data_IF_228694930966
#
_entry.id   IF_228694930966
#
_cell.length_a   1.000
_cell.length_b   1.000
_cell.length_c   1.000
_cell.angle_alpha   90.00
_cell.angle_beta   90.00
_cell.angle_gamma   90.00
#
_symmetry.space_group_name_H-M   'P 1'
#
loop_
_entity.id
_entity.type
_entity.pdbx_description
1 polymer ?
#
# COMPACT_ATOMS: atom_id res chain seq x y z
N UNK A 1 5.96 7.82 -11.11
CA UNK A 1 5.75 6.59 -11.24
C UNK A 1 4.89 5.69 -11.58
N UNK A 2 4.49 5.51 -12.83
CA UNK A 2 3.56 4.48 -13.59
C UNK A 2 3.02 3.62 -12.32
N UNK A 3 1.56 3.50 -12.20
CA UNK A 3 0.66 2.83 -11.45
C UNK A 3 1.13 1.46 -11.63
N UNK A 4 1.79 0.74 -13.07
CA UNK A 4 2.19 -0.87 -12.90
C UNK A 4 3.46 -0.36 -12.41
N UNK A 5 4.56 -0.05 -12.40
CA UNK A 5 5.82 0.25 -11.44
C UNK A 5 5.41 0.01 -10.53
N UNK A 6 4.41 0.55 -9.74
CA UNK A 6 4.21 0.66 -8.24
C UNK A 6 3.46 -0.71 -7.54
N UNK A 7 2.44 -1.09 -8.94
CA UNK A 7 1.60 -2.50 -8.17
C UNK A 7 2.92 -3.27 -7.97
N UNK A 8 3.85 -3.99 -9.25
CA UNK A 8 4.98 -4.77 -9.48
C UNK A 8 5.98 -4.91 -7.42
N UNK A 9 6.09 -3.20 -7.42
CA UNK A 9 6.74 -2.87 -6.35
C UNK A 9 6.40 -3.44 -5.43
N UNK A 10 4.96 -3.41 -4.78
CA UNK A 10 4.15 -3.68 -3.91
C UNK A 10 4.29 -5.27 -3.79
N UNK A 11 4.26 -6.05 -4.77
CA UNK A 11 4.28 -7.77 -5.02
C UNK A 11 5.90 -7.94 -4.33
N UNK A 12 6.81 -7.25 -5.26
CA UNK A 12 8.43 -7.48 -5.06
C UNK A 12 8.50 -7.21 -3.54
N UNK A 13 8.16 -6.16 -2.84
CA UNK A 13 8.12 -5.55 -1.21
C UNK A 13 7.43 -7.32 -0.42
N UNK A 14 6.26 -7.83 -1.18
CA UNK A 14 5.65 -8.71 -0.24
C UNK A 14 6.50 -9.99 -0.50
N UNK A 15 7.29 -10.11 -1.48
CA UNK A 15 8.11 -11.59 -1.46
C UNK A 15 9.57 -11.30 -0.41
N UNK A 16 10.26 -9.82 -0.02
CA UNK A 16 10.81 -9.54 0.44
C UNK A 16 11.05 -9.93 2.02
N UNK A 17 9.61 -9.52 2.20
CA UNK A 17 8.96 -9.65 3.45
C UNK A 17 8.59 -10.89 3.99
N UNK A 18 8.49 -11.63 3.37
CA UNK A 18 8.08 -13.15 3.01
C UNK A 18 6.44 -13.47 3.44
N UNK A 19 5.86 -12.25 3.13
CA UNK A 19 4.09 -12.00 3.49
C UNK A 19 2.95 -12.35 1.92
N UNK A 20 1.90 -12.68 2.45
CA UNK A 20 1.57 -12.95 1.28
C UNK A 20 1.01 -11.83 0.80
N UNK A 21 1.42 -11.25 -0.29
CA UNK A 21 0.73 -9.81 -1.52
C UNK A 21 -0.44 -9.81 -1.03
N UNK A 22 -1.87 -10.15 -0.86
CA UNK A 22 -3.11 -10.32 -0.45
C UNK A 22 -3.12 -9.57 0.78
N UNK A 23 -2.23 -9.96 1.92
CA UNK A 23 -2.36 -9.07 3.30
C UNK A 23 -1.67 -7.89 3.08
N UNK A 24 -0.37 -7.51 2.54
CA UNK A 24 0.37 -6.24 2.09
C UNK A 24 -1.06 -5.43 1.49
N UNK A 25 -1.58 -5.96 0.45
CA UNK A 25 -2.80 -5.09 -0.34
C UNK A 25 -3.80 -4.52 1.06
N UNK A 26 -4.03 -5.47 1.39
CA UNK A 26 -5.16 -5.12 2.82
C UNK A 26 -4.98 -3.94 3.58
N UNK A 27 -3.85 -4.89 4.18
CA UNK A 27 -3.25 -3.37 5.39
C UNK A 27 -3.01 -1.92 4.17
N UNK A 28 -2.30 -1.78 2.96
CA UNK A 28 -2.45 -0.60 2.23
C UNK A 28 -3.80 -0.04 2.26
N UNK A 29 -4.72 -0.62 2.01
CA UNK A 29 -6.08 -0.41 1.82
C UNK A 29 -6.79 -0.05 3.32
N UNK A 30 -6.85 -0.65 4.54
CA UNK A 30 -7.05 -0.13 5.60
C UNK A 30 -6.18 1.20 6.22
N UNK A 31 -4.95 1.12 5.65
CA UNK A 31 -4.52 2.47 5.74
C UNK A 31 -4.87 3.72 5.31
N UNK A 32 -5.02 3.52 4.18
CA UNK A 32 -5.53 4.61 3.08
C UNK A 32 -6.88 4.84 3.22
N UNK A 33 -7.83 3.91 2.98
CA UNK A 33 -9.26 4.09 2.84
C UNK A 33 -10.38 3.29 4.09
N UNK A 34 -10.00 2.89 5.04
CA UNK A 34 -10.58 2.34 6.15
C UNK A 34 -11.66 1.09 5.58
N UNK A 35 -11.03 0.21 4.68
CA UNK A 35 -11.77 -1.06 3.65
C UNK A 35 -10.56 -2.14 3.28
N UNK A 36 -11.18 -3.84 3.77
CA UNK A 36 -9.64 -4.20 3.28
C UNK A 36 -9.64 -4.35 1.65
N UNK A 37 -10.22 -3.58 0.92
CA UNK A 37 -10.38 -3.90 -0.47
C UNK A 37 -10.08 -2.13 -1.50
N UNK A 38 -9.57 -2.33 -2.57
CA UNK A 38 -10.14 -1.48 -3.37
C UNK A 38 -9.30 -1.60 -4.92
N UNK A 39 -9.09 -0.49 -5.56
CA UNK A 39 -9.11 -0.43 -6.81
C UNK A 39 -7.65 -0.80 -7.08
N UNK A 40 -7.01 -1.20 -8.40
CA UNK A 40 -5.57 -1.87 -8.55
C UNK A 40 -5.02 -1.19 -7.90
N UNK A 41 -3.70 -1.65 -6.85
CA UNK A 41 -3.26 -1.16 -5.92
C UNK A 41 -2.10 0.55 -6.41
N UNK A 42 -1.30 -0.09 -7.21
CA UNK A 42 -0.23 0.97 -8.01
C UNK A 42 -0.83 2.10 -8.78
N UNK A 43 -2.43 1.71 -9.43
CA UNK A 43 -2.75 3.21 -9.78
C UNK A 43 -3.64 3.70 -8.90
N UNK A 44 -4.28 2.85 -7.82
CA UNK A 44 -4.45 3.67 -6.45
C UNK A 44 -3.60 5.03 -5.99
N UNK A 45 -2.27 4.38 -5.43
CA UNK A 45 -1.19 4.90 -5.47
C UNK A 45 -0.61 6.31 -5.53
N UNK A 46 -0.70 5.57 -7.09
CA UNK A 46 -0.29 6.97 -8.00
C UNK A 46 -1.24 8.27 -8.31
N UNK A 47 -2.20 7.82 -8.10
CA UNK A 47 -3.37 8.78 -7.78
C UNK A 47 -3.29 9.70 -6.85
N UNK A 48 -2.96 9.38 -5.74
CA UNK A 48 -2.78 9.81 -4.25
C UNK A 48 -1.41 10.43 -4.44
N UNK A 49 -1.86 11.66 -3.49
CA UNK A 49 -0.25 12.96 -3.21
C UNK A 49 0.69 12.46 -2.31
N UNK A 50 1.68 12.34 -2.61
CA UNK A 50 2.91 11.46 -2.13
C UNK A 50 3.37 11.64 -0.84
N UNK A 51 2.87 12.85 -0.20
CA UNK A 51 3.10 12.79 1.28
C UNK A 51 2.03 12.53 2.21
N UNK A 52 1.02 12.72 1.39
CA UNK A 52 -0.16 11.74 2.23
C UNK A 52 0.05 10.24 2.26
N UNK A 53 0.33 9.76 1.51
CA UNK A 53 0.60 8.28 1.36
C UNK A 53 1.80 8.07 2.48
N UNK A 54 2.71 8.70 2.32
CA UNK A 54 3.75 8.63 3.46
C UNK A 54 3.44 8.56 4.70
N UNK A 55 2.63 9.54 5.02
CA UNK A 55 2.52 10.45 6.32
C UNK A 55 1.48 9.18 7.24
N UNK A 56 0.20 8.79 6.57
CA UNK A 56 -0.82 7.62 6.30
C UNK A 56 -0.49 5.90 6.89
N UNK A 57 1.00 5.76 6.40
CA UNK A 57 1.33 4.90 6.29
C UNK A 57 2.52 4.60 7.52
N UNK A 58 3.02 5.52 7.71
CA UNK A 58 3.56 5.74 8.77
C UNK A 58 2.89 6.24 10.24
N UNK A 59 2.10 6.97 10.34
CA UNK A 59 0.90 6.73 11.63
C UNK A 59 0.18 5.54 11.41
N UNK A 60 0.11 4.60 10.78
CA UNK A 60 -0.66 3.47 10.79
C UNK A 60 0.52 2.64 11.38
N UNK A 61 1.47 2.64 10.87
CA UNK A 61 2.93 2.18 11.42
C UNK A 61 3.14 1.80 12.83
N UNK A 62 2.84 3.15 13.48
CA UNK A 62 3.00 3.45 14.58
C UNK A 62 1.99 3.21 15.93
N UNK A 63 1.10 3.16 15.38
CA UNK A 63 0.07 2.70 15.87
C UNK A 63 -0.52 0.70 16.03
N UNK A 64 0.01 0.21 15.38
CA UNK A 64 0.17 -0.81 15.19
C UNK A 64 1.51 -1.87 16.27
N UNK A 65 2.44 -0.79 16.45
CA UNK A 65 3.49 -0.99 17.63
C UNK A 65 3.60 -1.07 19.07
#
# INVERSE_FOLDING_TARGET
MDGDTIHALVYALAEEVALPAKALFEAIYVALLDQPRGPRIGWFLSSLDHDFVCTRLHDTAMLEG
#
